data_IF_680327101943
#
_entry.id   IF_680327101943
#
_cell.length_a   1.000
_cell.length_b   1.000
_cell.length_c   1.000
_cell.angle_alpha   90.00
_cell.angle_beta   90.00
_cell.angle_gamma   90.00
#
_symmetry.space_group_name_H-M   'P 1'
#
loop_
_entity.id
_entity.type
_entity.pdbx_description
1 polymer ?
#
# COMPACT_ATOMS: atom_id res chain seq x y z
N UNK A 1 0.62 -65.30 -9.15
CA UNK A 1 -0.27 -64.30 -9.54
C UNK A 1 -0.97 -63.34 -9.11
N UNK A 2 -1.42 -64.31 -7.52
CA UNK A 2 -2.13 -62.62 -6.62
C UNK A 2 -1.52 -61.77 -6.35
N UNK A 3 -0.39 -61.61 -6.17
CA UNK A 3 1.05 -60.67 -5.41
C UNK A 3 1.45 -58.97 -6.60
N UNK A 4 1.05 -59.83 -7.74
CA UNK A 4 1.37 -58.78 -8.83
C UNK A 4 -0.23 -58.04 -9.35
N UNK A 5 -1.12 -58.62 -9.23
CA UNK A 5 -2.43 -57.95 -9.26
C UNK A 5 -2.90 -56.90 -8.31
N UNK A 6 -2.41 -57.65 -6.82
CA UNK A 6 -2.54 -56.66 -5.85
C UNK A 6 -1.24 -55.35 -5.93
N UNK A 7 -0.74 -55.64 -6.09
CA UNK A 7 0.26 -54.39 -6.83
C UNK A 7 -0.41 -53.65 -7.33
N UNK A 8 -0.59 -53.92 -8.51
CA UNK A 8 -1.16 -52.95 -9.66
C UNK A 8 -2.30 -52.64 -8.96
N UNK A 9 -3.31 -52.69 -8.58
CA UNK A 9 -4.33 -52.23 -7.78
C UNK A 9 -4.43 -51.31 -6.83
N UNK A 10 -2.42 -51.49 -6.04
CA UNK A 10 -2.96 -50.26 -4.91
C UNK A 10 -1.95 -49.42 -5.52
N UNK A 11 -0.97 -49.43 -7.00
CA UNK A 11 -0.15 -48.30 -7.42
C UNK A 11 -1.47 -47.62 -8.51
N UNK A 12 -2.25 -48.31 -8.65
CA UNK A 12 -3.97 -47.86 -9.70
C UNK A 12 -4.43 -46.58 -8.57
N UNK A 13 -5.02 -47.23 -7.21
CA UNK A 13 -5.07 -46.46 -6.08
C UNK A 13 -4.31 -45.46 -5.85
N UNK A 14 -3.18 -45.41 -5.81
CA UNK A 14 -2.28 -44.52 -5.42
C UNK A 14 -2.31 -42.98 -6.20
N UNK A 15 -2.06 -43.40 -7.44
CA UNK A 15 -1.99 -42.84 -8.99
C UNK A 15 -3.62 -42.27 -8.83
N UNK A 16 -4.69 -42.23 -8.43
CA UNK A 16 -6.05 -42.20 -8.62
C UNK A 16 -5.79 -40.76 -7.30
N UNK A 17 -5.57 -41.71 -5.80
CA UNK A 17 -5.39 -40.17 -4.69
C UNK A 17 -4.84 -39.06 -5.26
N UNK A 18 -3.02 -39.35 -5.92
CA UNK A 18 -2.44 -38.57 -6.50
C UNK A 18 -3.00 -37.22 -7.25
N UNK A 19 -3.88 -38.05 -8.17
CA UNK A 19 -4.31 -37.38 -9.01
C UNK A 19 -5.43 -36.04 -8.72
N UNK A 20 -6.56 -36.61 -7.71
CA UNK A 20 -7.07 -36.14 -6.71
C UNK A 20 -6.56 -34.91 -5.61
N UNK A 21 -5.56 -35.22 -5.50
CA UNK A 21 -4.68 -34.39 -4.47
C UNK A 21 -4.37 -33.43 -5.94
N UNK A 22 -3.46 -33.92 -6.66
CA UNK A 22 -2.94 -32.34 -7.51
C UNK A 22 -4.39 -31.46 -8.06
N UNK A 23 -5.34 -32.26 -8.21
CA UNK A 23 -6.64 -31.17 -8.79
C UNK A 23 -6.84 -30.68 -7.76
N UNK A 24 -6.92 -31.32 -6.30
CA UNK A 24 -7.55 -30.08 -5.20
C UNK A 24 -6.25 -28.87 -5.17
N UNK A 25 -5.30 -29.20 -5.10
CA UNK A 25 -4.36 -28.00 -5.39
C UNK A 25 -4.56 -27.37 -5.94
N UNK A 26 -4.51 -27.66 -7.16
CA UNK A 26 -4.80 -26.80 -8.54
C UNK A 26 -5.85 -25.96 -8.17
N UNK A 27 -6.94 -26.59 -7.69
CA UNK A 27 -8.42 -25.63 -7.46
C UNK A 27 -8.26 -24.80 -6.20
N UNK A 28 -7.85 -25.18 -5.45
CA UNK A 28 -7.16 -24.37 -4.30
C UNK A 28 -6.50 -23.07 -4.30
N UNK A 29 -6.08 -22.95 -5.37
CA UNK A 29 -4.75 -21.99 -5.35
C UNK A 29 -4.45 -21.64 -4.21
N UNK A 30 -3.72 -22.32 -3.73
CA UNK A 30 -2.35 -21.58 -2.62
C UNK A 30 -2.13 -20.39 -2.27
N UNK A 31 -2.96 -19.75 -2.02
CA UNK A 31 -2.00 -18.33 -1.51
C UNK A 31 -1.13 -18.36 -0.76
N UNK A 32 0.05 -18.50 -1.36
CA UNK A 32 1.33 -18.98 -0.82
C UNK A 32 1.52 -17.00 -0.38
N UNK A 33 1.25 -16.70 0.74
CA UNK A 33 1.65 -15.80 1.28
C UNK A 33 3.11 -15.61 1.09
N UNK A 34 3.48 -14.69 -0.02
CA UNK A 34 4.39 -14.73 -0.95
C UNK A 34 5.55 -13.65 0.66
N UNK A 35 6.71 -14.85 1.56
CA UNK A 35 7.01 -13.53 2.33
C UNK A 35 7.83 -12.15 1.59
N UNK A 36 7.46 -11.18 1.64
CA UNK A 36 8.11 -9.98 0.81
C UNK A 36 8.96 -9.68 -0.06
N UNK A 37 9.06 -11.23 -0.81
CA UNK A 37 9.68 -10.93 -2.27
C UNK A 37 9.52 -10.71 -3.53
N UNK A 38 9.74 -9.95 -3.50
CA UNK A 38 9.58 -8.59 -5.28
C UNK A 38 9.95 -10.18 -6.23
N UNK A 39 9.09 -9.74 -7.55
CA UNK A 39 9.69 -10.49 -8.60
C UNK A 39 10.58 -10.92 -8.92
N UNK A 40 11.24 -12.39 -8.95
CA UNK A 40 12.31 -12.31 -9.36
C UNK A 40 12.44 -11.98 -11.10
N UNK A 41 13.20 -11.00 -11.46
CA UNK A 41 12.63 -11.00 -13.12
C UNK A 41 13.28 -9.57 -13.07
N UNK A 42 14.34 -8.55 -12.30
CA UNK A 42 14.84 -7.32 -12.46
C UNK A 42 16.03 -7.74 -12.47
N UNK A 43 16.74 -7.97 -13.68
CA UNK A 43 17.67 -8.15 -14.51
C UNK A 43 18.04 -8.10 -15.83
N UNK A 44 19.25 -7.49 -16.21
CA UNK A 44 20.09 -7.58 -17.75
C UNK A 44 18.72 -6.95 -18.74
N UNK A 45 17.67 -6.20 -18.09
CA UNK A 45 17.19 -5.65 -19.27
C UNK A 45 17.01 -3.88 -19.11
N UNK A 46 17.47 -3.19 -19.99
CA UNK A 46 17.36 -1.59 -20.20
C UNK A 46 16.18 -1.03 -20.13
N UNK A 47 15.39 -1.19 -18.94
CA UNK A 47 13.96 -0.97 -18.68
C UNK A 47 13.83 0.39 -18.14
N UNK A 48 12.84 1.32 -18.55
CA UNK A 48 12.77 2.71 -17.85
C UNK A 48 11.48 2.48 -16.66
N UNK A 49 12.36 3.03 -15.37
CA UNK A 49 11.51 2.62 -14.11
C UNK A 49 10.69 3.85 -13.70
N UNK A 50 9.17 3.84 -13.47
CA UNK A 50 8.91 4.80 -12.65
C UNK A 50 8.26 3.99 -11.17
N UNK A 51 8.63 5.11 -10.54
CA UNK A 51 8.38 4.57 -9.01
C UNK A 51 7.30 5.43 -8.55
N UNK A 52 6.23 4.85 -8.32
CA UNK A 52 4.89 5.97 -7.72
C UNK A 52 4.71 5.43 -6.14
N UNK A 53 5.02 6.39 -5.56
CA UNK A 53 5.38 6.37 -4.05
C UNK A 53 4.12 6.73 -3.60
N UNK A 54 2.96 5.90 -2.96
CA UNK A 54 1.98 6.96 -1.83
C UNK A 54 2.75 7.40 -0.83
N UNK A 55 2.06 8.49 -0.47
CA UNK A 55 2.51 8.99 0.51
C UNK A 55 1.34 10.15 0.74
N UNK A 56 0.28 9.60 1.38
CA UNK A 56 -0.84 9.85 1.79
C UNK A 56 -0.78 9.61 2.86
N UNK A 57 -1.88 10.39 3.84
CA UNK A 57 -1.94 10.30 5.30
C UNK A 57 -1.86 8.26 6.00
N UNK A 58 -2.40 7.59 5.58
CA UNK A 58 -2.68 6.74 5.69
C UNK A 58 -1.21 5.42 6.14
N UNK A 59 -0.25 6.23 5.40
CA UNK A 59 1.11 5.87 5.19
C UNK A 59 1.87 6.22 6.50
N UNK A 60 1.99 7.65 7.10
CA UNK A 60 2.18 7.89 8.37
C UNK A 60 1.77 6.75 9.54
N UNK A 61 0.96 6.08 9.25
CA UNK A 61 0.45 5.03 10.18
C UNK A 61 1.01 4.23 10.81
N UNK A 62 1.29 3.76 12.04
CA UNK A 62 2.19 3.11 12.83
C UNK A 62 1.28 1.54 13.18
N UNK A 63 1.92 0.05 12.59
CA UNK A 63 1.03 -0.84 12.74
C UNK A 63 1.34 -1.31 14.50
N UNK A 64 1.55 -0.62 15.24
CA UNK A 64 2.43 -0.79 17.00
C UNK A 64 3.02 0.12 17.35
N UNK A 65 3.32 0.53 18.41
CA UNK A 65 4.32 1.56 19.06
C UNK A 65 5.42 1.36 18.68
N UNK A 66 5.95 0.14 19.11
CA UNK A 66 7.73 0.06 18.18
C UNK A 66 8.14 -0.36 16.91
N UNK A 67 6.86 -0.19 15.88
CA UNK A 67 6.74 -0.55 14.31
C UNK A 67 7.25 0.68 13.94
N UNK A 68 7.75 0.55 12.46
CA UNK A 68 8.00 1.62 11.69
C UNK A 68 6.81 1.82 11.17
N UNK A 69 6.63 3.46 10.68
CA UNK A 69 5.60 3.63 9.79
C UNK A 69 5.05 3.04 8.77
N UNK A 70 4.05 3.12 8.03
CA UNK A 70 3.89 2.48 6.42
C UNK A 70 4.48 2.62 5.40
N UNK A 71 4.71 3.84 5.50
CA UNK A 71 5.75 5.13 5.04
C UNK A 71 7.39 4.59 4.72
N UNK A 72 8.06 4.07 5.86
CA UNK A 72 9.29 3.70 6.40
C UNK A 72 9.43 2.30 5.92
N UNK A 73 8.25 1.33 5.87
CA UNK A 73 8.06 0.12 5.14
C UNK A 73 8.22 0.39 3.58
N UNK A 74 7.78 1.49 3.10
CA UNK A 74 7.49 1.59 1.69
C UNK A 74 8.55 1.97 0.90
N UNK A 75 9.73 2.79 1.70
CA UNK A 75 11.29 3.06 1.60
C UNK A 75 12.02 2.24 1.21
N UNK A 76 12.22 1.30 2.13
CA UNK A 76 12.52 0.24 2.79
C UNK A 76 12.22 -1.15 1.18
N UNK A 77 10.64 -1.04 0.56
CA UNK A 77 10.67 -2.04 -0.96
C UNK A 77 10.80 -1.14 -1.60
N UNK A 78 10.97 -0.21 -1.70
CA UNK A 78 11.69 0.87 -3.19
C UNK A 78 13.23 0.58 -2.75
N UNK A 79 13.73 0.76 -2.24
CA UNK A 79 15.40 -0.30 -1.75
C UNK A 79 15.31 -1.48 -2.30
N UNK A 80 14.92 -2.02 -2.76
CA UNK A 80 15.45 -3.27 -3.04
C UNK A 80 14.69 -3.44 -4.25
N UNK A 81 13.41 -2.49 -4.71
CA UNK A 81 13.06 -2.60 -6.25
C UNK A 81 14.23 -1.94 -7.02
N UNK A 82 14.53 -0.76 -6.03
CA UNK A 82 16.06 0.05 -6.71
C UNK A 82 17.43 -0.91 -7.02
N UNK A 83 17.64 -1.77 -6.02
CA UNK A 83 19.08 -2.82 -6.44
C UNK A 83 18.88 -3.55 -7.27
N UNK A 84 17.95 -3.47 -8.15
CA UNK A 84 17.71 -4.15 -9.39
C UNK A 84 18.08 -3.45 -10.43
N UNK A 85 17.74 -1.71 -10.87
CA UNK A 85 18.10 -1.24 -11.40
C UNK A 85 19.65 -0.51 -11.83
N UNK A 86 19.95 -0.70 -13.37
CA UNK A 86 21.19 -0.35 -13.37
C UNK A 86 21.59 1.09 -13.56
N UNK A 87 22.81 1.48 -12.89
CA UNK A 87 23.38 3.15 -13.02
C UNK A 87 23.25 3.08 -14.46
N UNK A 88 22.21 4.53 -14.59
CA UNK A 88 22.28 5.12 -16.03
C UNK A 88 20.93 4.68 -16.56
N UNK A 89 20.23 3.73 -16.36
CA UNK A 89 18.53 3.43 -16.43
C UNK A 89 17.50 4.81 -16.34
N UNK A 90 16.98 5.05 -17.15
CA UNK A 90 15.91 5.94 -17.42
C UNK A 90 14.82 6.04 -15.76
N UNK A 91 14.92 6.37 -14.50
CA UNK A 91 14.24 6.35 -13.55
C UNK A 91 12.95 8.08 -13.33
N UNK A 92 12.17 7.16 -12.99
CA UNK A 92 10.91 8.17 -12.83
C UNK A 92 10.09 8.18 -11.23
N UNK A 93 10.63 9.50 -10.13
CA UNK A 93 10.06 9.24 -8.80
C UNK A 93 8.86 10.20 -8.98
N UNK A 94 7.54 9.17 -8.95
CA UNK A 94 6.59 10.20 -8.44
C UNK A 94 5.69 10.38 -7.26
N UNK A 95 5.70 11.04 -6.21
CA UNK A 95 4.92 10.98 -4.63
C UNK A 95 3.32 11.56 -5.15
N UNK A 96 2.62 10.14 -4.73
CA UNK A 96 1.24 10.38 -4.69
C UNK A 96 0.54 10.84 -3.79
N UNK A 97 -0.20 12.06 -3.46
CA UNK A 97 -1.09 12.56 -2.58
C UNK A 97 -2.08 12.93 -2.74
N UNK A 98 -2.48 13.98 -2.02
CA UNK A 98 -3.66 14.57 -2.30
C UNK A 98 -3.56 15.87 -3.78
N UNK A 99 -2.48 16.12 -3.64
CA UNK A 99 -1.67 16.42 -5.39
C UNK A 99 -0.89 15.64 -5.61
N UNK A 100 -0.06 15.33 -6.63
CA UNK A 100 1.08 14.46 -7.16
C UNK A 100 2.23 15.37 -7.39
N UNK A 101 2.87 15.21 -7.01
CA UNK A 101 4.50 15.50 -7.03
C UNK A 101 5.86 14.60 -8.19
N UNK A 102 6.16 15.30 -9.58
CA UNK A 102 7.05 14.24 -9.95
C UNK A 102 8.46 15.13 -9.57
N UNK A 103 8.96 14.38 -8.55
CA UNK A 103 10.10 14.55 -8.12
C UNK A 103 11.51 14.53 -8.61
N UNK A 104 11.47 13.20 -9.75
CA UNK A 104 12.54 13.71 -10.09
C UNK A 104 11.47 12.43 -11.88
N UNK A 105 12.24 12.93 -12.84
CA UNK A 105 11.45 12.94 -14.50
C UNK A 105 12.38 12.21 -15.29
N UNK A 106 12.77 10.90 -15.60
CA UNK A 106 13.54 10.17 -16.79
C UNK A 106 15.04 10.64 -16.73
N UNK A 107 15.54 10.76 -15.22
CA UNK A 107 16.76 10.77 -15.31
C UNK A 107 17.10 9.65 -15.29
N UNK A 108 19.10 9.83 -15.10
CA UNK A 108 19.84 8.52 -15.38
C UNK A 108 19.83 7.80 -14.18
N UNK A 109 19.35 6.56 -13.74
CA UNK A 109 19.48 6.15 -12.42
C UNK A 109 20.93 6.48 -11.77
N UNK A 110 21.20 6.74 -10.49
CA UNK A 110 22.29 7.29 -9.70
C UNK A 110 21.88 6.77 -8.73
N UNK A 111 22.16 6.16 -7.40
CA UNK A 111 21.75 5.25 -6.24
C UNK A 111 22.02 6.03 -5.47
N UNK A 112 22.67 7.25 -4.90
CA UNK A 112 22.96 7.67 -4.00
C UNK A 112 22.23 8.92 -4.47
N UNK A 113 21.55 9.96 -5.54
CA UNK A 113 21.15 10.82 -5.72
C UNK A 113 19.53 10.36 -5.91
N UNK A 114 19.32 9.13 -6.24
CA UNK A 114 17.94 8.27 -5.86
C UNK A 114 17.66 8.10 -4.08
N UNK A 115 18.27 7.97 -3.68
CA UNK A 115 18.03 7.92 -2.12
C UNK A 115 18.33 9.18 -1.39
N UNK A 116 18.78 10.40 -1.51
CA UNK A 116 18.42 11.79 -0.96
C UNK A 116 17.20 11.76 -1.65
N UNK A 117 16.75 11.79 -3.08
CA UNK A 117 15.41 12.35 -3.28
C UNK A 117 14.44 11.73 -2.50
N UNK A 118 14.55 9.88 -2.08
CA UNK A 118 13.72 9.44 -1.37
C UNK A 118 13.54 10.15 0.17
N UNK A 119 14.63 10.64 0.87
CA UNK A 119 14.95 10.96 1.83
C UNK A 119 14.09 12.32 2.46
N UNK A 120 14.33 12.93 1.05
CA UNK A 120 13.04 14.20 1.75
C UNK A 120 11.82 13.98 1.92
N UNK A 121 11.60 12.82 1.34
CA UNK A 121 9.86 12.62 0.96
C UNK A 121 9.51 12.21 2.64
N UNK A 122 8.38 12.55 2.69
CA UNK A 122 7.30 12.42 4.30
C UNK A 122 5.60 12.10 4.14
N UNK A 123 4.93 11.49 4.68
CA UNK A 123 3.72 11.52 4.29
C UNK A 123 3.36 12.72 4.28
N UNK A 124 1.97 13.45 3.51
CA UNK A 124 1.19 13.99 3.76
C UNK A 124 -0.40 14.14 4.48
N UNK A 125 -0.85 15.20 4.85
CA UNK A 125 -1.87 14.76 6.00
C UNK A 125 -2.78 14.60 5.30
N UNK A 126 -3.23 14.82 3.64
CA UNK A 126 -4.01 14.80 2.45
C UNK A 126 -4.61 12.91 2.35
N UNK A 127 -5.49 12.86 1.80
CA UNK A 127 -5.94 11.29 1.69
C UNK A 127 -5.03 11.11 -0.20
N UNK A 128 -4.92 9.82 -0.11
CA UNK A 128 -4.59 9.69 -2.12
C UNK A 128 -5.65 10.24 -2.86
N UNK A 129 -5.08 11.25 -3.93
CA UNK A 129 -6.10 11.30 -4.90
C UNK A 129 -6.16 10.31 -6.20
N UNK A 130 -6.90 9.21 -5.88
CA UNK A 130 -6.65 8.05 -7.26
C UNK A 130 -6.70 8.25 -8.55
N UNK A 131 -7.69 9.38 -8.57
CA UNK A 131 -8.67 9.98 -9.70
C UNK A 131 -7.59 10.90 -10.90
N UNK A 132 -6.52 11.33 -10.53
CA UNK A 132 -5.26 11.94 -10.98
C UNK A 132 -4.32 10.70 -11.29
N UNK A 133 -4.32 9.53 -10.63
CA UNK A 133 -2.79 8.70 -11.01
C UNK A 133 -2.71 8.23 -12.20
N UNK A 134 -4.14 7.62 -13.01
CA UNK A 134 -3.84 7.20 -14.29
C UNK A 134 -3.28 7.89 -15.66
N UNK A 135 -3.94 9.68 -15.56
CA UNK A 135 -3.18 10.31 -16.21
C UNK A 135 -1.45 10.42 -16.08
N UNK A 136 -1.22 10.72 -14.54
CA UNK A 136 -0.21 11.20 -13.61
C UNK A 136 1.09 9.77 -14.82
N UNK A 137 0.99 9.19 -14.25
CA UNK A 137 1.30 7.91 -14.76
C UNK A 137 1.45 7.75 -16.21
N UNK A 138 0.35 7.90 -17.06
CA UNK A 138 0.69 7.68 -18.18
C UNK A 138 1.63 8.88 -19.10
N UNK A 139 1.49 10.26 -18.60
CA UNK A 139 2.32 11.31 -19.13
C UNK A 139 4.02 11.06 -18.79
N UNK A 140 3.93 9.92 -17.53
CA UNK A 140 5.69 9.69 -17.74
C UNK A 140 5.73 8.38 -18.24
N UNK A 141 4.93 7.27 -18.45
CA UNK A 141 5.78 6.50 -19.37
C UNK A 141 5.21 7.20 -20.87
N UNK A 142 4.63 8.26 -21.53
CA UNK A 142 5.04 8.53 -22.73
C UNK A 142 6.06 9.77 -22.95
N UNK A 143 6.49 10.07 -21.35
CA UNK A 143 7.97 10.58 -21.95
C UNK A 143 9.47 9.86 -21.51
N UNK A 144 9.16 8.62 -21.36
CA UNK A 144 10.07 7.80 -20.85
C UNK A 144 11.03 7.25 -22.48
N UNK A 145 11.92 7.06 -22.73
CA UNK A 145 12.78 6.42 -24.07
C UNK A 145 13.17 5.99 -23.58
N UNK A 146 12.38 4.19 -23.70
CA UNK A 146 12.40 3.03 -23.03
C UNK A 146 12.16 2.17 -24.00
N UNK A 147 12.45 0.79 -24.25
CA UNK A 147 12.08 -0.32 -25.03
C UNK A 147 10.94 -1.16 -24.42
N UNK A 148 11.20 -1.14 -22.68
CA UNK A 148 10.33 -1.45 -21.53
C UNK A 148 10.16 -0.44 -20.47
N UNK A 149 9.00 -0.43 -20.30
CA UNK A 149 8.75 0.69 -19.11
C UNK A 149 7.94 -0.69 -18.38
N UNK A 150 8.68 -0.08 -16.80
CA UNK A 150 8.20 -0.62 -15.69
C UNK A 150 7.15 0.55 -14.51
N UNK A 151 6.23 -0.10 -13.67
CA UNK A 151 5.41 1.06 -12.75
C UNK A 151 5.51 0.19 -12.14
N UNK A 152 6.01 0.54 -10.58
CA UNK A 152 5.89 0.48 -9.04
C UNK A 152 5.26 1.04 -8.54
N UNK A 153 4.25 0.52 -8.18
CA UNK A 153 3.07 1.16 -7.46
C UNK A 153 3.09 0.79 -5.76
N UNK A 154 3.72 1.79 -5.16
CA UNK A 154 3.73 1.51 -3.23
C UNK A 154 2.79 2.13 -2.87
N UNK A 155 2.01 1.05 -2.31
CA UNK A 155 0.76 1.83 -1.25
C UNK A 155 0.32 0.87 -0.14
N UNK A 156 -0.28 1.26 0.45
CA UNK A 156 -1.19 0.70 1.91
C UNK A 156 -2.02 -0.18 1.39
N UNK A 157 -2.77 -0.05 -0.09
CA UNK A 157 -4.10 -0.51 -0.58
C UNK A 157 -5.54 -0.22 0.48
N UNK A 158 -5.29 1.07 0.58
CA UNK A 158 -6.85 1.15 1.75
C UNK A 158 -8.05 1.05 0.97
N UNK A 159 -8.84 0.19 1.47
CA UNK A 159 -10.00 -0.01 0.90
C UNK A 159 -10.91 1.11 0.15
N UNK A 160 -10.79 2.15 1.58
CA UNK A 160 -11.45 3.48 1.05
C UNK A 160 -11.00 4.44 -0.40
N UNK A 161 -9.59 4.18 -0.56
CA UNK A 161 -8.98 4.79 -1.56
C UNK A 161 -9.70 4.01 -3.29
N UNK A 162 -9.66 2.42 -3.20
CA UNK A 162 -10.07 1.67 -4.29
C UNK A 162 -11.63 1.29 -4.51
N UNK A 163 -12.10 1.52 -3.08
CA UNK A 163 -13.31 0.79 -3.47
C UNK A 163 -14.26 1.71 -4.26
N UNK A 164 -15.43 1.30 -5.23
CA UNK A 164 -16.17 2.29 -5.29
C UNK A 164 -15.47 3.27 -6.71
N UNK A 165 -14.69 3.14 -7.03
CA UNK A 165 -14.59 3.36 -8.20
C UNK A 165 -14.84 3.47 -9.76
N UNK A 166 -15.24 4.58 -10.49
CA UNK A 166 -16.04 4.33 -11.22
C UNK A 166 -15.78 3.85 -12.42
N UNK A 167 -16.14 3.18 -13.83
CA UNK A 167 -15.73 2.15 -14.74
C UNK A 167 -14.65 2.92 -15.59
N UNK A 168 -14.34 4.00 -15.81
CA UNK A 168 -13.29 4.87 -16.28
C UNK A 168 -11.99 4.62 -15.43
N UNK A 169 -11.53 4.74 -14.53
CA UNK A 169 -10.48 4.18 -13.94
C UNK A 169 -10.26 3.32 -14.03
N UNK A 170 -10.97 1.55 -14.04
CA UNK A 170 -10.31 0.48 -14.75
C UNK A 170 -9.93 0.22 -16.14
N UNK A 171 -10.89 1.14 -17.26
CA UNK A 171 -10.17 1.50 -18.18
C UNK A 171 -8.86 2.43 -18.45
N UNK A 172 -8.40 3.08 -17.54
CA UNK A 172 -7.44 3.82 -18.09
C UNK A 172 -6.77 3.03 -17.22
N UNK A 173 -6.23 2.17 -16.20
CA UNK A 173 -5.42 1.49 -15.75
C UNK A 173 -4.83 0.76 -16.84
N UNK A 174 -6.36 -0.08 -17.29
CA UNK A 174 -6.12 -1.36 -18.59
C UNK A 174 -5.74 -0.80 -19.58
N UNK A 175 -5.62 0.50 -20.38
CA UNK A 175 -5.04 1.17 -21.13
C UNK A 175 -3.48 1.40 -20.58
N UNK A 176 -2.92 1.84 -19.77
CA UNK A 176 -1.68 2.28 -19.17
C UNK A 176 -0.79 0.73 -19.03
N UNK A 177 -1.66 0.03 -18.78
CA UNK A 177 -1.10 -1.86 -18.44
C UNK A 177 -0.51 -2.39 -19.97
N UNK A 178 -1.02 -1.72 -21.13
CA UNK A 178 -0.25 -2.19 -22.72
C UNK A 178 0.56 -1.15 -23.01
N UNK A 179 0.90 -0.57 -22.24
CA UNK A 179 2.04 1.10 -22.45
C UNK A 179 3.57 0.48 -21.45
N UNK A 180 3.06 0.32 -20.26
CA UNK A 180 3.68 -0.14 -19.14
C UNK A 180 3.60 -1.48 -18.09
N UNK A 181 4.55 -2.20 -17.74
CA UNK A 181 4.13 -3.42 -16.65
C UNK A 181 3.65 -2.85 -15.61
N UNK A 182 2.94 -2.83 -15.19
CA UNK A 182 2.61 -2.36 -13.83
C UNK A 182 2.81 -3.31 -12.62
N UNK A 183 3.14 -3.44 -11.75
CA UNK A 183 3.39 -3.87 -10.11
C UNK A 183 3.13 -2.98 -9.33
N UNK A 184 2.20 -3.69 -8.12
CA UNK A 184 1.51 -3.09 -6.94
C UNK A 184 2.29 -3.74 -6.21
N UNK A 185 3.20 -2.73 -5.56
CA UNK A 185 3.91 -2.98 -4.35
C UNK A 185 3.02 -3.19 -2.67
N UNK A 186 2.52 -3.95 -2.00
CA UNK A 186 1.82 -3.46 -1.03
C UNK A 186 2.21 -3.59 0.29
N UNK A 187 2.25 -2.24 0.66
CA UNK A 187 2.50 -2.09 2.25
C UNK A 187 1.57 -2.78 3.41
N UNK A 188 1.72 -3.78 3.61
CA UNK A 188 0.29 -4.55 4.25
C UNK A 188 0.74 -3.39 5.62
N UNK A 189 -0.50 -3.35 6.86
CA UNK A 189 -1.00 -3.10 7.59
C UNK A 189 -1.25 -3.84 8.20
N UNK A 190 -1.48 -3.40 9.65
CA UNK A 190 -2.08 -4.39 10.18
C UNK A 190 -3.74 -3.74 10.30
N UNK A 191 -4.84 -4.56 10.70
CA UNK A 191 -6.00 -4.33 10.59
C UNK A 191 -6.25 -3.43 11.45
N UNK A 192 -5.62 -2.88 12.72
CA UNK A 192 -5.77 -2.50 13.82
C UNK A 192 -6.15 -0.73 13.69
N UNK A 193 -7.07 0.00 13.55
CA UNK A 193 -7.05 1.01 13.01
C UNK A 193 -8.43 1.90 14.02
N UNK A 194 -7.57 3.21 14.80
CA UNK A 194 -8.94 3.80 15.41
C UNK A 194 -8.82 4.64 14.77
N UNK A 195 -9.95 5.48 14.67
CA UNK A 195 -10.27 6.83 14.14
C UNK A 195 -11.32 7.58 14.34
N UNK A 196 -10.97 9.27 14.25
CA UNK A 196 -12.00 9.72 15.02
C UNK A 196 -12.46 9.85 13.31
N UNK A 197 -13.98 9.67 13.83
CA UNK A 197 -15.24 9.81 12.50
C UNK A 197 -15.54 10.70 12.25
N UNK A 198 -15.99 11.56 13.61
CA UNK A 198 -16.89 12.70 13.62
C UNK A 198 -16.69 13.45 14.66
N UNK A 199 -16.74 15.01 14.39
CA UNK A 199 -15.91 15.92 15.42
C UNK A 199 -17.00 16.91 15.31
N UNK A 200 -18.09 16.99 16.29
CA UNK A 200 -19.29 18.33 16.56
C UNK A 200 -19.02 18.90 17.47
N UNK A 201 -19.07 20.44 17.47
CA UNK A 201 -19.11 21.78 18.39
C UNK A 201 -20.74 21.55 18.91
N UNK A 202 -21.03 20.90 20.43
CA UNK A 202 -21.80 20.71 21.03
C UNK A 202 -23.08 21.96 21.58
N UNK A 203 -21.71 22.88 21.87
CA UNK A 203 -22.30 24.29 22.68
C UNK A 203 -20.56 24.97 22.61
N UNK A 204 -21.14 26.13 23.05
CA UNK A 204 -20.34 27.51 22.83
C UNK A 204 -20.49 28.01 21.70
N UNK A 205 -19.21 28.85 21.45
CA UNK A 205 -18.93 29.46 20.12
C UNK A 205 -17.54 29.69 20.14
N UNK A 206 -16.97 29.72 18.71
CA UNK A 206 -15.35 29.31 18.29
C UNK A 206 -14.81 31.00 18.86
N UNK A 207 -14.53 31.20 19.74
CA UNK A 207 -14.05 32.76 20.17
C UNK A 207 -13.22 32.81 21.41
N UNK A 208 -11.88 33.59 20.88
CA UNK A 208 -10.81 33.03 22.13
C UNK A 208 -11.49 33.65 23.31
N UNK A 209 -10.88 32.63 24.33
CA UNK A 209 -11.49 33.01 25.52
C UNK A 209 -12.65 32.71 25.93
N UNK A 210 -13.32 32.08 25.13
CA UNK A 210 -14.85 31.09 25.10
C UNK A 210 -14.54 29.89 25.75
N UNK A 211 -15.31 29.23 26.43
CA UNK A 211 -15.54 28.31 26.50
C UNK A 211 -16.60 27.26 25.30
N UNK A 212 -15.99 26.18 24.67
CA UNK A 212 -16.49 25.25 23.66
C UNK A 212 -16.81 23.95 23.96
N UNK A 213 -17.64 23.63 23.49
CA UNK A 213 -17.88 21.72 24.09
C UNK A 213 -17.79 20.99 22.59
N UNK A 214 -16.89 20.16 22.51
CA UNK A 214 -16.87 19.41 21.52
C UNK A 214 -16.95 17.73 21.91
N UNK A 215 -17.98 16.93 20.64
CA UNK A 215 -18.04 15.57 20.59
C UNK A 215 -17.44 15.33 19.55
N UNK A 216 -16.34 14.07 19.92
CA UNK A 216 -15.51 13.37 19.02
C UNK A 216 -16.01 11.77 18.68
N UNK A 217 -15.99 11.19 18.14
CA UNK A 217 -16.41 10.07 17.63
C UNK A 217 -15.71 9.41 17.02
N UNK A 218 -14.89 8.18 18.18
CA UNK A 218 -13.76 7.39 18.03
C UNK A 218 -14.52 5.80 17.63
N UNK A 219 -13.79 5.58 16.50
CA UNK A 219 -14.34 4.19 15.56
C UNK A 219 -13.32 3.32 15.83
N UNK A 220 -13.04 1.91 16.24
CA UNK A 220 -12.09 0.81 16.24
C UNK A 220 -12.28 0.32 14.61
N UNK A 221 -12.40 0.29 13.49
CA UNK A 221 -11.59 -0.70 12.28
C UNK A 221 -10.83 -1.65 12.52
N UNK A 222 -10.25 -2.22 13.62
CA UNK A 222 -9.89 -3.19 13.76
C UNK A 222 -10.27 -4.58 14.69
N UNK A 223 -9.59 -5.54 14.15
CA UNK A 223 -10.17 -7.00 14.51
C UNK A 223 -10.67 -7.57 15.80
N UNK A 224 -9.66 -6.68 16.56
CA UNK A 224 -9.82 -7.23 18.15
C UNK A 224 -10.00 -5.53 19.09
N UNK A 225 -10.68 -5.73 20.15
CA UNK A 225 -10.64 -4.50 21.09
C UNK A 225 -10.11 -3.51 21.09
N UNK A 226 -9.60 -2.76 21.16
CA UNK A 226 -8.37 -1.74 21.92
C UNK A 226 -9.06 -1.04 23.62
N UNK A 227 -7.90 -1.48 24.09
CA UNK A 227 -8.27 -0.63 25.68
C UNK A 227 -7.50 0.21 26.24
N UNK A 228 -8.33 1.12 27.31
CA UNK A 228 -7.31 2.51 27.05
C UNK A 228 -6.96 3.39 26.45
N UNK A 229 -8.15 3.77 25.08
CA UNK A 229 -7.88 4.73 24.37
C UNK A 229 -7.43 6.27 24.72
N UNK A 230 -6.86 6.26 24.40
CA UNK A 230 -6.09 8.33 24.85
C UNK A 230 -6.53 9.47 24.18
N UNK A 231 -7.67 10.20 23.90
CA UNK A 231 -8.06 10.85 23.26
C UNK A 231 -7.69 12.47 23.74
N UNK A 232 -7.01 12.91 22.96
CA UNK A 232 -6.03 14.26 23.64
C UNK A 232 -7.14 15.60 22.49
N UNK A 233 -7.55 16.09 23.19
CA UNK A 233 -7.88 17.87 22.34
C UNK A 233 -6.89 18.50 22.15
N UNK A 234 -6.19 19.26 21.10
CA UNK A 234 -4.97 20.28 21.21
C UNK A 234 -5.26 21.39 20.85
N UNK A 235 -5.51 22.39 21.08
CA UNK A 235 -5.90 23.66 20.27
C UNK A 235 -4.32 24.55 20.65
N UNK A 236 -4.00 25.28 19.08
CA UNK A 236 -2.79 25.65 18.86
C UNK A 236 -1.35 24.95 19.51
N UNK A 237 -2.05 23.60 19.45
CA UNK A 237 -0.54 22.94 19.90
C UNK A 237 -0.66 22.48 21.22
N UNK A 238 -1.23 23.39 22.07
CA UNK A 238 -1.86 23.17 23.62
C UNK A 238 -2.95 21.71 23.82
N UNK A 239 -2.18 21.12 24.56
CA UNK A 239 -3.10 20.10 24.97
C UNK A 239 -3.98 20.33 25.63
N UNK A 240 -5.41 20.74 25.66
CA UNK A 240 -6.25 21.38 26.38
C UNK A 240 -7.56 20.61 26.90
N UNK A 241 -7.41 19.55 26.77
CA UNK A 241 -8.29 18.24 27.44
C UNK A 241 -7.54 16.65 27.05
N UNK A 242 -7.69 15.62 28.02
CA UNK A 242 -7.29 14.45 27.96
C UNK A 242 -8.25 13.55 28.23
N UNK A 243 -8.77 12.66 27.31
CA UNK A 243 -10.00 11.66 27.79
C UNK A 243 -9.45 10.20 27.46
N UNK A 244 -9.62 9.32 28.49
CA UNK A 244 -9.67 7.76 28.43
C UNK A 244 -10.74 7.22 28.28
N UNK A 245 -11.30 6.94 26.83
CA UNK A 245 -11.66 5.56 26.64
C UNK A 245 -11.75 4.35 26.97
N UNK A 246 -12.49 3.21 28.10
CA UNK A 246 -12.03 2.28 28.57
C UNK A 246 -11.41 1.41 27.82
N UNK A 247 -12.36 0.84 26.66
CA UNK A 247 -12.20 -0.37 25.52
C UNK A 247 -13.27 0.51 24.68
N UNK A 248 -12.57 0.11 23.49
CA UNK A 248 -13.77 -0.03 22.40
C UNK A 248 -13.70 -1.31 21.48
N UNK A 249 -14.43 -2.20 20.96
CA UNK A 249 -14.93 -3.20 20.96
C UNK A 249 -14.74 -3.18 19.55
N UNK A 250 -14.55 -4.56 18.52
CA UNK A 250 -13.89 -4.53 17.09
C UNK A 250 -14.79 -4.06 16.52
N UNK A 251 -15.02 -3.52 15.54
CA UNK A 251 -15.84 -2.86 14.39
C UNK A 251 -16.82 -1.54 14.97
N UNK A 252 -16.82 -1.28 16.07
CA UNK A 252 -18.15 -0.34 16.73
C UNK A 252 -16.88 1.63 16.45
#
# INVERSE_FOLDING_TARGET
RSRQLRLRDILLLCLRCLAILLLVVALAKPFMEEADTLPEGIGERRAGVIIALDASYSMGHRDGPSKPTRFARALKKIEAVVAGIQPGDPVSLVILGGEHEVVARNFAFDPFLFDELLRDQSPSPEALNLDSVPQTLSELVESMDAPQKEIYFVTDLQAGNWDGRPAWFGKALEALGKSASMTIVPVRGGADNLAITDLELVSGVLRKDTAARYRATVRNFGTEAVANVRVKGVVDGNTVDTKIIPAIAAGS
#
